data_IF_533083507185
#
_entry.id   IF_533083507185
#
_cell.length_a   1.000
_cell.length_b   1.000
_cell.length_c   1.000
_cell.angle_alpha   90.00
_cell.angle_beta   90.00
_cell.angle_gamma   90.00
#
_symmetry.space_group_name_H-M   'P 1'
#
loop_
_entity.id
_entity.type
_entity.pdbx_description
1 polymer ?
#
# COMPACT_ATOMS: atom_id res chain seq x y z
N UNK A 1 19.51 -50.49 42.12
CA UNK A 1 18.89 -50.30 41.02
C UNK A 1 17.74 -49.02 41.35
N UNK A 2 18.31 -47.71 41.44
CA UNK A 2 17.27 -46.64 41.49
C UNK A 2 18.19 -45.34 41.76
N UNK A 3 19.34 -44.94 40.94
CA UNK A 3 20.00 -43.95 40.85
C UNK A 3 20.38 -43.03 39.45
N UNK A 4 19.39 -43.60 38.19
CA UNK A 4 19.61 -43.49 37.12
C UNK A 4 18.91 -43.08 36.21
N UNK A 5 17.63 -42.63 37.44
CA UNK A 5 16.42 -42.07 36.64
C UNK A 5 15.70 -40.48 36.73
N UNK A 6 17.02 -39.60 37.58
CA UNK A 6 16.79 -38.46 38.07
C UNK A 6 17.88 -37.31 36.95
N UNK A 7 19.23 -38.22 36.52
CA UNK A 7 19.89 -37.43 35.46
C UNK A 7 19.01 -36.81 34.42
N UNK A 8 18.44 -37.94 33.78
CA UNK A 8 17.70 -37.63 32.54
C UNK A 8 16.61 -36.81 32.84
N UNK A 9 15.92 -36.92 33.47
CA UNK A 9 14.91 -35.69 33.83
C UNK A 9 14.98 -34.53 33.63
N UNK A 10 16.28 -33.75 34.17
CA UNK A 10 16.50 -32.64 34.23
C UNK A 10 17.76 -32.10 33.07
N UNK A 11 17.71 -32.94 31.95
CA UNK A 11 18.58 -32.30 30.83
C UNK A 11 17.48 -32.20 29.75
N UNK A 12 15.88 -32.48 29.82
CA UNK A 12 15.41 -32.16 28.86
C UNK A 12 14.39 -30.54 29.02
N UNK A 13 14.63 -30.39 30.61
CA UNK A 13 13.59 -29.06 30.97
C UNK A 13 15.00 -28.19 30.34
N UNK A 14 16.19 -27.85 30.27
CA UNK A 14 17.01 -26.79 29.87
C UNK A 14 17.29 -26.81 28.49
N UNK A 15 16.71 -26.90 27.57
CA UNK A 15 16.98 -26.98 26.42
C UNK A 15 15.82 -26.16 25.77
N UNK A 16 14.97 -25.39 26.39
CA UNK A 16 13.55 -24.72 25.89
C UNK A 16 13.56 -23.39 26.27
N UNK A 17 14.67 -23.00 26.67
CA UNK A 17 14.99 -21.91 26.98
C UNK A 17 16.74 -20.82 26.38
N UNK A 18 16.64 -20.71 24.98
CA UNK A 18 16.95 -19.36 24.24
C UNK A 18 16.78 -19.55 22.92
N UNK A 19 15.29 -19.39 22.05
CA UNK A 19 15.16 -19.12 20.92
C UNK A 19 15.13 -17.94 21.28
N UNK A 20 15.65 -16.81 20.97
CA UNK A 20 16.11 -15.60 20.67
C UNK A 20 14.61 -15.68 19.71
N UNK A 21 13.52 -14.79 19.07
CA UNK A 21 12.81 -14.82 18.33
C UNK A 21 12.94 -14.16 17.16
N UNK A 22 13.03 -15.22 15.92
CA UNK A 22 13.76 -14.49 15.19
C UNK A 22 12.15 -15.68 14.42
N UNK A 23 11.19 -14.52 13.57
CA UNK A 23 9.62 -14.83 13.58
C UNK A 23 10.26 -15.08 11.77
N UNK A 24 11.05 -16.54 11.44
CA UNK A 24 10.06 -16.99 10.04
C UNK A 24 10.84 -18.66 10.66
N UNK A 25 9.93 -19.43 11.18
CA UNK A 25 9.75 -20.78 11.43
C UNK A 25 8.89 -20.87 10.09
N UNK A 26 9.25 -21.86 9.14
CA UNK A 26 8.59 -22.35 8.09
C UNK A 26 7.05 -22.63 8.57
N UNK A 27 6.04 -21.49 7.50
CA UNK A 27 4.93 -22.20 7.71
C UNK A 27 4.49 -23.22 6.72
N UNK A 28 4.62 -24.37 7.06
CA UNK A 28 4.00 -25.69 6.38
C UNK A 28 2.46 -25.82 6.78
N UNK A 29 1.63 -25.00 7.65
CA UNK A 29 0.52 -24.70 7.50
C UNK A 29 -0.08 -23.06 7.43
N UNK A 30 -0.43 -22.15 6.32
CA UNK A 30 -1.29 -21.14 6.58
C UNK A 30 -2.47 -21.01 7.52
N UNK A 31 -2.26 -20.46 8.86
CA UNK A 31 -3.27 -20.30 9.46
C UNK A 31 -4.57 -19.76 8.58
N UNK A 32 -6.00 -20.14 8.67
CA UNK A 32 -6.76 -19.20 7.94
C UNK A 32 -6.51 -18.16 8.25
N UNK A 33 -6.94 -17.31 7.37
CA UNK A 33 -6.58 -15.52 6.94
C UNK A 33 -7.94 -14.61 7.89
N UNK A 34 -7.83 -14.02 8.60
CA UNK A 34 -8.37 -13.00 9.49
C UNK A 34 -9.85 -12.73 9.14
N UNK A 35 -9.90 -12.14 7.46
CA UNK A 35 -10.81 -12.73 6.53
C UNK A 35 -11.58 -13.59 6.25
N UNK A 36 -10.98 -14.70 6.38
CA UNK A 36 -11.55 -15.82 6.47
C UNK A 36 -12.32 -16.45 7.67
N UNK A 37 -11.63 -16.30 8.33
CA UNK A 37 -11.82 -16.54 9.76
C UNK A 37 -13.13 -15.79 10.62
N UNK A 38 -13.01 -14.23 10.33
CA UNK A 38 -14.38 -13.55 10.43
C UNK A 38 -15.80 -13.97 9.98
N UNK A 39 -15.66 -14.24 8.23
CA UNK A 39 -16.87 -14.69 7.57
C UNK A 39 -16.94 -15.75 7.94
N UNK A 40 -16.18 -17.17 8.44
CA UNK A 40 -16.80 -18.24 9.06
C UNK A 40 -17.48 -17.85 10.68
N UNK A 41 -17.08 -17.11 11.31
CA UNK A 41 -17.43 -16.82 12.30
C UNK A 41 -19.56 -15.94 12.48
N UNK A 42 -19.63 -15.11 11.17
CA UNK A 42 -20.36 -14.52 10.97
C UNK A 42 -21.46 -16.03 10.21
N UNK A 43 -20.27 -16.32 9.35
CA UNK A 43 -21.73 -17.62 8.47
C UNK A 43 -21.91 -18.77 9.73
N UNK A 44 -21.30 -19.32 11.04
CA UNK A 44 -21.38 -19.87 12.10
C UNK A 44 -22.76 -19.41 13.03
N UNK A 45 -22.64 -18.23 13.34
CA UNK A 45 -23.33 -17.30 14.19
C UNK A 45 -24.99 -17.39 13.16
N UNK A 46 -24.53 -17.71 11.68
CA UNK A 46 -26.08 -17.47 11.47
C UNK A 46 -26.59 -15.92 10.86
N UNK A 47 -25.75 -14.41 11.08
CA UNK A 47 -25.58 -13.24 10.70
C UNK A 47 -25.06 -13.35 9.40
N UNK A 48 -24.26 -14.43 8.87
CA UNK A 48 -23.96 -14.03 7.30
C UNK A 48 -24.66 -14.59 6.31
N UNK A 49 -25.68 -14.64 6.28
CA UNK A 49 -27.14 -14.85 5.31
C UNK A 49 -28.10 -13.88 5.79
N UNK A 50 -28.07 -13.28 6.62
CA UNK A 50 -28.55 -12.22 6.77
C UNK A 50 -28.52 -11.07 5.90
N UNK A 51 -29.13 -10.08 5.92
CA UNK A 51 -29.54 -8.41 5.17
C UNK A 51 -27.86 -7.78 5.47
N UNK A 52 -27.61 -7.63 6.71
CA UNK A 52 -26.17 -7.09 7.06
C UNK A 52 -25.31 -7.94 7.25
N UNK A 53 -25.69 -9.11 7.18
CA UNK A 53 -23.59 -10.27 6.84
C UNK A 53 -23.74 -10.03 5.42
N UNK A 54 -24.80 -10.27 4.36
CA UNK A 54 -24.74 -10.17 2.93
C UNK A 54 -24.22 -8.48 2.41
N UNK A 55 -24.40 -7.52 2.96
CA UNK A 55 -24.32 -6.29 3.15
C UNK A 55 -22.60 -5.73 3.53
N UNK A 56 -22.15 -6.28 4.41
CA UNK A 56 -20.87 -6.83 5.08
C UNK A 56 -19.45 -7.38 3.74
N UNK A 57 -20.05 -8.22 3.15
CA UNK A 57 -19.70 -9.25 2.13
C UNK A 57 -19.77 -8.27 0.86
N UNK A 58 -21.06 -7.59 0.67
CA UNK A 58 -20.48 -6.86 -0.87
C UNK A 58 -20.06 -5.72 -0.88
N UNK A 59 -20.02 -4.87 0.04
CA UNK A 59 -18.97 -3.57 0.62
C UNK A 59 -17.91 -4.13 0.62
N UNK A 60 -17.39 -5.16 0.84
CA UNK A 60 -16.06 -5.45 0.84
C UNK A 60 -15.43 -5.54 -0.92
N UNK A 61 -16.69 -6.08 -1.57
CA UNK A 61 -16.00 -6.34 -3.25
C UNK A 61 -16.45 -5.11 -4.06
N UNK A 62 -17.61 -4.46 -3.74
CA UNK A 62 -17.66 -2.74 -4.02
C UNK A 62 -16.45 -1.73 -3.98
N UNK A 63 -15.92 -2.19 -2.37
CA UNK A 63 -14.58 -1.37 -2.71
C UNK A 63 -13.29 -1.59 -3.44
N UNK A 64 -13.01 -2.58 -4.02
CA UNK A 64 -12.11 -3.30 -4.74
C UNK A 64 -12.59 -2.44 -6.07
N UNK A 65 -13.76 -2.79 -6.60
CA UNK A 65 -14.26 -2.32 -7.73
C UNK A 65 -13.73 -0.48 -7.88
N UNK A 66 -14.17 0.28 -6.58
CA UNK A 66 -14.21 1.73 -6.71
C UNK A 66 -12.83 1.95 -6.22
N UNK A 67 -11.43 1.01 -5.77
CA UNK A 67 -10.42 1.57 -5.18
C UNK A 67 -9.61 2.80 -6.11
N UNK A 68 -9.32 3.95 -5.26
CA UNK A 68 -8.93 4.58 -6.05
C UNK A 68 -7.27 4.56 -6.28
N UNK A 69 -6.39 4.80 -7.12
CA UNK A 69 -5.03 4.65 -6.70
C UNK A 69 -4.60 5.69 -5.99
N UNK A 70 -3.72 5.11 -5.48
CA UNK A 70 -2.43 5.79 -4.32
C UNK A 70 -1.33 5.60 -4.54
N UNK A 71 -0.72 6.80 -4.77
CA UNK A 71 0.69 7.24 -4.73
C UNK A 71 1.54 6.85 -3.72
N UNK A 72 2.76 6.14 -3.23
CA UNK A 72 3.83 5.85 -2.12
C UNK A 72 5.00 6.79 -2.51
N UNK A 73 5.41 7.89 -1.28
CA UNK A 73 4.89 7.17 0.11
C UNK A 73 3.33 8.49 -0.11
N UNK A 74 2.64 8.11 1.21
CA UNK A 74 1.61 8.54 1.70
C UNK A 74 0.95 8.29 3.29
N UNK A 75 0.65 9.31 3.64
CA UNK A 75 -0.11 9.10 5.05
C UNK A 75 -1.65 9.32 4.50
N UNK A 76 -2.98 8.77 4.64
CA UNK A 76 -4.17 8.81 4.80
C UNK A 76 -4.96 8.64 6.16
N UNK A 77 -6.16 9.43 6.23
CA UNK A 77 -6.72 8.98 7.52
C UNK A 77 -8.42 9.08 7.14
N UNK A 78 -9.07 8.43 7.82
CA UNK A 78 -10.10 8.41 7.58
C UNK A 78 -11.12 7.91 8.80
N UNK A 79 -12.36 7.59 8.92
CA UNK A 79 -13.63 6.87 9.84
C UNK A 79 -14.24 5.77 8.74
N UNK A 80 -14.94 4.68 9.62
CA UNK A 80 -15.81 3.69 9.92
C UNK A 80 -17.24 4.14 10.77
N UNK A 81 -17.80 4.60 10.22
CA UNK A 81 -18.94 4.70 10.91
C UNK A 81 -19.76 3.26 11.15
N UNK A 82 -20.83 3.09 12.44
CA UNK A 82 -21.65 1.41 12.58
C UNK A 82 -22.44 1.46 11.64
N UNK A 83 -23.36 2.59 11.20
CA UNK A 83 -24.40 2.56 10.37
C UNK A 83 -24.51 2.36 8.74
N UNK A 84 -22.86 2.37 8.18
CA UNK A 84 -22.62 2.99 7.15
C UNK A 84 -21.88 1.52 6.59
N UNK A 85 -22.04 -0.08 7.05
CA UNK A 85 -21.51 -1.37 6.97
C UNK A 85 -20.62 -0.67 4.98
N UNK A 86 -19.26 -0.32 5.23
CA UNK A 86 -18.72 -0.42 4.56
C UNK A 86 -17.25 -0.58 4.44
N UNK A 87 -16.57 -1.03 3.22
CA UNK A 87 -14.89 -1.42 3.40
C UNK A 87 -14.71 -0.24 2.40
N UNK A 88 -12.98 0.40 2.91
CA UNK A 88 -12.64 1.25 1.90
C UNK A 88 -11.58 0.23 1.21
N UNK A 89 -11.01 0.80 0.01
CA UNK A 89 -9.85 0.30 -0.11
C UNK A 89 -8.89 1.27 -1.19
N UNK A 90 -7.73 0.84 -1.87
CA UNK A 90 -6.80 1.77 -2.40
C UNK A 90 -6.02 0.75 -2.95
N UNK A 91 -5.60 1.36 -4.26
CA UNK A 91 -4.62 0.82 -5.34
C UNK A 91 -3.22 1.25 -5.39
N UNK A 92 -2.41 0.26 -4.93
CA UNK A 92 -0.92 1.08 -5.00
C UNK A 92 -0.07 0.46 -6.39
N UNK A 93 0.77 1.14 -6.61
CA UNK A 93 1.60 0.50 -7.48
C UNK A 93 2.91 0.04 -7.49
N UNK A 94 3.70 -0.62 -6.95
CA UNK A 94 4.96 -1.26 -6.63
C UNK A 94 5.84 -1.97 -8.20
N UNK A 95 7.36 -1.88 -8.06
CA UNK A 95 7.75 -2.42 -8.80
C UNK A 95 8.30 -3.87 -8.14
N UNK A 96 8.69 -4.63 -9.03
CA UNK A 96 9.46 -6.01 -8.35
C UNK A 96 10.49 -5.66 -8.12
N UNK A 97 10.85 -6.15 -6.40
CA UNK A 97 12.35 -5.52 -5.53
C UNK A 97 11.77 -4.33 -4.99
N UNK A 98 10.81 -3.84 -5.01
CA UNK A 98 10.63 -2.78 -3.96
C UNK A 98 9.80 -3.19 -2.74
N UNK A 99 10.31 -2.83 -1.44
CA UNK A 99 10.01 -2.96 -0.36
C UNK A 99 8.86 -2.07 0.37
N UNK A 100 8.13 -1.91 1.17
CA UNK A 100 7.21 -1.03 1.53
C UNK A 100 6.68 -1.23 3.05
N UNK A 101 6.92 0.11 3.96
CA UNK A 101 6.20 -0.47 5.10
C UNK A 101 4.99 -0.29 5.41
N UNK A 102 3.71 -0.95 5.61
CA UNK A 102 2.37 -0.28 5.80
C UNK A 102 2.07 -0.44 7.77
N UNK A 103 1.73 0.95 7.40
CA UNK A 103 1.71 1.17 9.26
C UNK A 103 0.33 0.85 9.59
N UNK A 104 -0.49 0.71 9.90
CA UNK A 104 -2.10 0.85 10.46
C UNK A 104 -2.43 1.09 11.74
N UNK A 105 -2.93 2.40 12.39
CA UNK A 105 -3.59 2.92 12.97
C UNK A 105 -4.96 2.69 13.31
N UNK A 106 -5.65 1.72 14.14
CA UNK A 106 -6.97 1.85 14.37
C UNK A 106 -7.41 2.35 15.75
N UNK A 107 -8.46 3.25 15.72
CA UNK A 107 -8.80 3.47 17.19
C UNK A 107 -10.31 3.31 17.13
N UNK A 108 -10.33 2.22 17.63
CA UNK A 108 -11.67 1.92 17.70
C UNK A 108 -12.55 2.83 18.47
N UNK A 109 -14.32 3.34 17.88
CA UNK A 109 -14.41 3.74 19.32
C UNK A 109 -15.67 2.50 19.89
N UNK A 110 -15.74 1.44 19.66
CA UNK A 110 -16.07 0.06 19.98
C UNK A 110 -14.77 -0.94 20.36
N UNK A 111 -15.36 -2.16 20.71
CA UNK A 111 -14.72 -3.17 20.62
C UNK A 111 -14.14 -4.24 19.20
N UNK A 112 -14.46 -3.57 17.89
CA UNK A 112 -14.22 -4.12 17.05
C UNK A 112 -13.02 -3.98 16.70
N UNK A 113 -12.75 -5.25 15.56
CA UNK A 113 -11.28 -4.91 15.31
C UNK A 113 -11.34 -4.80 13.45
N UNK A 114 -9.93 -4.34 13.14
CA UNK A 114 -9.91 -4.02 11.84
C UNK A 114 -9.04 -5.03 11.35
N UNK A 115 -10.18 -5.19 9.93
CA UNK A 115 -9.39 -6.52 9.07
C UNK A 115 -9.00 -5.65 7.95
N UNK A 116 -7.37 -5.99 7.67
CA UNK A 116 -6.33 -5.40 6.69
C UNK A 116 -6.10 -6.43 5.72
N UNK A 117 -6.65 -6.34 4.41
CA UNK A 117 -5.85 -7.13 3.43
C UNK A 117 -4.83 -6.14 2.62
N UNK A 118 -4.08 -7.20 2.07
CA UNK A 118 -3.43 -6.99 0.68
C UNK A 118 -3.53 -7.56 0.02
N UNK A 119 -4.14 -6.94 -1.47
CA UNK A 119 -4.12 -8.26 -2.45
C UNK A 119 -3.37 -7.64 -3.64
N UNK A 120 -3.28 -8.79 -4.67
CA UNK A 120 -2.57 -8.77 -6.02
C UNK A 120 -3.12 -9.22 -7.00
N UNK A 121 -3.21 -9.27 -8.27
CA UNK A 121 -3.48 -9.49 -9.06
C UNK A 121 -4.53 -9.34 -10.04
N UNK A 122 -5.07 -9.36 -11.33
CA UNK A 122 -6.50 -9.11 -12.00
C UNK A 122 -7.64 -9.60 -11.30
N UNK A 123 -7.30 -10.96 -10.30
CA UNK A 123 -8.49 -11.07 -9.45
C UNK A 123 -8.27 -10.54 -8.09
N UNK A 124 -7.53 -10.10 -7.84
CA UNK A 124 -7.54 -9.71 -6.37
C UNK A 124 -7.41 -10.66 -5.35
N UNK A 125 -6.11 -11.98 -5.47
CA UNK A 125 -6.10 -13.23 -4.99
C UNK A 125 -5.03 -12.04 -3.52
N UNK A 126 -5.88 -12.49 -2.33
CA UNK A 126 -5.25 -12.48 -1.18
C UNK A 126 -3.81 -12.91 -1.02
N UNK A 127 -3.42 -12.01 -0.57
CA UNK A 127 -1.28 -12.26 -0.45
C UNK A 127 -1.32 -12.10 1.46
N UNK A 128 -2.29 -11.01 1.94
CA UNK A 128 -2.50 -10.91 3.36
C UNK A 128 -3.43 -10.54 3.90
N UNK A 129 -3.82 -11.33 5.26
CA UNK A 129 -5.21 -10.31 6.32
C UNK A 129 -4.74 -10.84 7.18
N UNK A 130 -4.89 -9.60 7.92
CA UNK A 130 -4.52 -9.74 9.50
C UNK A 130 -6.03 -8.76 10.26
N UNK A 131 -6.12 -9.43 11.75
CA UNK A 131 -6.77 -7.83 12.49
C UNK A 131 -5.71 -7.16 12.99
N UNK A 132 -5.92 -6.03 13.75
CA UNK A 132 -4.75 -4.85 13.86
C UNK A 132 -5.45 -3.76 14.86
N UNK A 133 -5.35 -3.47 15.75
CA UNK A 133 -5.21 -2.38 16.34
C UNK A 133 -4.10 -1.31 16.31
N UNK A 134 -3.02 -1.54 16.39
CA UNK A 134 -1.73 -1.06 15.51
C UNK A 134 -0.82 -1.31 15.65
N UNK A 135 -0.41 -1.38 14.49
CA UNK A 135 1.19 -2.90 13.73
C UNK A 135 1.23 -2.15 12.24
N UNK A 136 2.57 -2.57 11.91
CA UNK A 136 3.10 -2.48 10.55
C UNK A 136 3.49 -3.69 9.58
N UNK A 137 3.27 -3.66 8.67
CA UNK A 137 3.19 -4.51 7.75
C UNK A 137 4.69 -4.26 6.99
N UNK A 138 5.65 -4.88 6.64
CA UNK A 138 6.50 -4.95 5.86
C UNK A 138 6.67 -5.73 4.42
N UNK A 139 5.90 -5.29 3.43
CA UNK A 139 5.86 -5.75 2.60
C UNK A 139 6.92 -5.73 1.12
N UNK A 140 7.42 -6.74 0.58
CA UNK A 140 8.23 -6.55 -0.52
C UNK A 140 7.38 -7.44 -1.77
N UNK A 141 6.84 -6.51 -2.68
CA UNK A 141 6.85 -6.39 -4.23
C UNK A 141 7.45 -8.03 -5.08
N UNK A 142 6.82 -8.89 -4.87
CA UNK A 142 7.79 -9.69 -5.84
C UNK A 142 7.46 -9.51 -7.56
N UNK A 143 6.59 -8.65 -7.75
CA UNK A 143 6.05 -8.60 -8.91
C UNK A 143 5.87 -7.11 -9.42
N UNK A 144 6.46 -6.44 -10.52
CA UNK A 144 5.33 -5.05 -10.92
C UNK A 144 4.23 -5.27 -11.10
N UNK A 145 3.81 -4.56 -10.76
CA UNK A 145 1.95 -4.18 -10.78
C UNK A 145 1.56 -3.81 -9.80
N UNK A 146 -0.01 -3.52 -9.85
CA UNK A 146 -0.80 -3.21 -8.93
C UNK A 146 -1.41 -4.03 -7.97
N UNK A 147 -1.14 -3.54 -6.20
CA UNK A 147 -1.86 -4.22 -5.43
C UNK A 147 -2.79 -3.08 -4.93
N UNK A 148 -3.70 -4.31 -3.84
CA UNK A 148 -4.74 -3.50 -3.70
C UNK A 148 -5.02 -3.39 -2.10
N UNK A 149 -4.81 -2.45 -1.21
CA UNK A 149 -5.11 -2.31 0.31
C UNK A 149 -6.68 -1.99 0.73
N UNK A 150 -7.11 -3.11 1.37
CA UNK A 150 -8.63 -2.98 2.03
C UNK A 150 -8.26 -2.75 3.04
N UNK A 151 -9.55 -1.71 3.67
CA UNK A 151 -9.91 -2.15 5.04
C UNK A 151 -11.33 -2.12 5.70
N UNK A 152 -11.82 -2.93 6.41
CA UNK A 152 -13.11 -3.15 6.41
C UNK A 152 -12.69 -3.79 8.38
N UNK A 153 -14.23 -2.54 9.00
CA UNK A 153 -13.91 -2.96 10.59
C UNK A 153 -14.90 -4.37 10.70
N UNK A 154 -14.79 -4.90 11.30
CA UNK A 154 -16.23 -6.08 11.77
C UNK A 154 -17.47 -5.37 12.00
N UNK A 155 -18.49 -6.51 11.70
CA UNK A 155 -19.50 -5.82 11.17
C UNK A 155 -20.23 -4.98 12.90
N UNK A 156 -21.01 -3.49 11.78
CA UNK A 156 -21.20 -2.61 12.97
C UNK A 156 -20.16 -1.68 13.45
N UNK A 157 -18.42 -2.16 13.39
CA UNK A 157 -17.67 -1.67 13.76
C UNK A 157 -17.36 0.05 13.72
N UNK A 158 -17.37 0.63 14.57
CA UNK A 158 -16.83 2.39 14.24
C UNK A 158 -15.74 2.86 14.83
N UNK A 159 -14.88 3.58 14.23
CA UNK A 159 -13.59 3.98 14.50
C UNK A 159 -12.73 4.88 13.49
N UNK A 160 -11.76 5.15 13.89
CA UNK A 160 -11.00 6.63 13.29
C UNK A 160 -9.76 5.60 12.71
N UNK A 161 -9.40 5.44 11.63
CA UNK A 161 -7.88 5.04 11.06
C UNK A 161 -6.96 5.86 10.61
N UNK A 162 -5.46 5.28 10.95
CA UNK A 162 -5.07 6.43 10.14
C UNK A 162 -3.42 5.19 9.32
N UNK A 163 -3.30 5.41 8.10
CA UNK A 163 -2.53 4.39 7.14
C UNK A 163 -1.15 5.61 7.32
N UNK A 164 -0.18 4.20 7.24
CA UNK A 164 0.84 5.00 6.49
C UNK A 164 1.69 4.05 5.92
N UNK A 165 2.13 4.86 4.02
CA UNK A 165 2.66 3.89 3.62
C UNK A 165 4.01 4.36 3.24
N UNK A 166 5.38 4.04 3.44
CA UNK A 166 6.38 4.27 3.37
C UNK A 166 7.33 3.62 2.47
N UNK A 167 8.34 4.09 1.57
CA UNK A 167 9.12 2.79 0.95
C UNK A 167 10.26 2.50 2.11
N UNK A 168 10.61 1.24 1.76
CA UNK A 168 12.24 0.61 3.02
C UNK A 168 13.04 -0.06 1.67
N UNK A 169 14.34 -0.48 3.07
CA UNK A 169 14.65 -1.00 1.94
C UNK A 169 14.42 -2.63 2.04
N UNK A 170 14.76 -3.08 0.58
CA UNK A 170 14.68 -4.39 0.47
C UNK A 170 15.83 -5.10 1.02
N UNK A 171 17.24 -4.84 0.35
CA UNK A 171 18.45 -5.39 0.61
C UNK A 171 19.08 -4.78 2.18
N UNK A 172 19.80 -5.11 2.73
CA UNK A 172 20.39 -4.72 4.01
C UNK A 172 21.58 -3.77 3.73
N UNK A 173 22.39 -4.34 2.70
CA UNK A 173 23.48 -3.70 2.41
C UNK A 173 23.23 -2.93 0.94
N UNK A 174 23.98 -1.59 0.74
CA UNK A 174 24.12 -1.23 -0.42
C UNK A 174 25.38 -1.48 -1.38
N UNK A 175 24.91 -2.44 -2.60
CA UNK A 175 26.52 -2.93 -3.10
C UNK A 175 27.93 -2.21 -3.56
N UNK A 176 28.20 -0.96 -3.02
CA UNK A 176 29.03 -0.77 -3.39
C UNK A 176 29.36 -0.25 -1.44
N UNK A 177 30.37 -0.03 -0.48
CA UNK A 177 31.01 0.62 0.32
C UNK A 177 30.64 1.67 0.33
N UNK A 178 30.29 2.61 1.41
CA UNK A 178 30.03 4.03 1.64
C UNK A 178 29.17 5.16 0.29
N UNK A 179 28.63 4.16 -0.93
CA UNK A 179 27.95 4.62 -1.80
C UNK A 179 26.24 4.37 -1.39
N UNK A 180 25.23 5.34 -1.83
CA UNK A 180 23.90 5.14 -2.08
C UNK A 180 23.59 5.13 -3.10
N UNK A 181 21.96 5.10 -3.35
CA UNK A 181 21.40 5.13 -4.72
C UNK A 181 21.59 6.64 -5.46
N UNK A 182 21.95 7.63 -5.01
CA UNK A 182 22.75 9.10 -5.60
C UNK A 182 24.28 8.52 -6.38
N UNK A 183 24.92 7.36 -6.44
CA UNK A 183 25.67 7.76 -7.06
C UNK A 183 25.88 6.54 -8.28
N UNK A 184 24.23 6.49 -8.37
CA UNK A 184 24.08 5.53 -9.65
C UNK A 184 23.60 6.52 -10.93
N UNK A 185 23.96 6.30 -12.19
CA UNK A 185 24.40 7.78 -12.95
C UNK A 185 23.84 7.04 -14.29
N UNK A 186 23.85 5.80 -14.14
CA UNK A 186 23.29 5.30 -15.64
C UNK A 186 22.23 3.84 -15.13
N UNK A 187 20.84 4.08 -15.63
CA UNK A 187 19.74 3.82 -14.98
C UNK A 187 19.31 2.46 -15.73
N UNK A 188 18.01 1.18 -15.38
CA UNK A 188 17.77 0.86 -15.96
C UNK A 188 17.10 1.16 -17.37
N UNK A 189 17.17 0.61 -18.52
CA UNK A 189 16.44 1.20 -19.69
C UNK A 189 17.72 2.25 -20.54
N UNK A 190 18.33 2.36 -19.58
CA UNK A 190 19.85 2.88 -20.85
C UNK A 190 19.83 2.90 -22.03
N UNK A 191 20.07 3.33 -23.21
CA UNK A 191 20.27 2.89 -24.55
C UNK A 191 22.30 2.78 -24.64
N UNK A 192 22.13 1.68 -24.74
CA UNK A 192 23.85 0.67 -25.01
C UNK A 192 24.29 0.61 -26.46
N UNK A 193 25.40 0.74 -26.84
CA UNK A 193 25.92 0.41 -28.25
C UNK A 193 24.79 0.94 -29.25
N UNK A 194 25.26 2.38 -28.75
CA UNK A 194 24.32 3.42 -29.80
C UNK A 194 22.87 2.48 -30.43
N UNK A 195 22.12 2.28 -29.92
CA UNK A 195 20.54 1.93 -29.94
C UNK A 195 20.10 0.76 -29.59
N UNK A 196 21.35 -0.36 -29.76
CA UNK A 196 21.25 -1.78 -30.07
C UNK A 196 20.79 -2.52 -29.38
N UNK A 197 20.70 -2.04 -27.73
CA UNK A 197 20.93 -2.86 -26.36
C UNK A 197 20.20 -1.54 -25.30
N UNK A 198 19.39 -2.26 -24.69
CA UNK A 198 18.95 -1.34 -23.46
C UNK A 198 19.60 -1.97 -21.82
N UNK A 199 19.87 -1.50 -21.21
CA UNK A 199 20.57 -1.19 -19.78
C UNK A 199 19.73 -2.44 -19.03
N UNK A 200 20.15 -3.55 -18.74
CA UNK A 200 19.67 -4.47 -18.11
C UNK A 200 20.52 -4.46 -16.55
N UNK A 201 19.89 -3.57 -15.98
CA UNK A 201 21.29 -3.45 -14.75
C UNK A 201 21.28 -1.77 -14.38
N UNK A 202 22.25 -1.83 -13.56
CA UNK A 202 22.56 -0.31 -12.88
C UNK A 202 23.79 0.31 -12.97
N UNK A 203 24.99 1.44 -13.44
CA UNK A 203 26.06 1.66 -13.39
C UNK A 203 26.10 2.50 -12.10
N UNK A 204 26.65 1.73 -10.87
CA UNK A 204 27.57 3.03 -9.48
C UNK A 204 28.51 2.84 -9.54
N UNK A 205 29.10 4.84 -9.57
CA UNK A 205 30.45 5.04 -10.01
C UNK A 205 31.01 5.24 -8.63
N UNK A 206 32.68 4.65 -8.42
CA UNK A 206 32.92 4.83 -6.98
C UNK A 206 34.71 4.33 -7.62
N UNK A 207 35.27 4.95 -6.96
CA UNK A 207 36.81 5.40 -6.93
C UNK A 207 37.20 3.56 -7.52
N UNK A 208 38.10 3.29 -8.02
CA UNK A 208 39.24 2.37 -8.31
C UNK A 208 39.49 1.41 -7.08
N UNK A 209 38.99 0.43 -6.63
CA UNK A 209 39.39 -0.29 -5.08
C UNK A 209 38.42 -0.31 -3.83
N UNK A 210 37.51 0.72 -4.73
CA UNK A 210 35.99 1.01 -3.55
C UNK A 210 35.37 -0.66 -3.77
N UNK A 211 35.48 -1.28 -2.43
CA UNK A 211 34.73 -2.39 -1.60
C UNK A 211 33.72 -2.56 -2.39
N UNK A 212 33.35 -4.07 -3.16
CA UNK A 212 31.88 -4.32 -3.85
C UNK A 212 31.50 -5.23 -2.97
N UNK A 213 30.34 -5.03 -2.63
CA UNK A 213 29.26 -5.82 -0.98
C UNK A 213 28.57 -6.78 -1.85
N UNK A 214 28.55 -7.89 -1.10
CA UNK A 214 26.98 -8.54 -0.96
C UNK A 214 25.79 -7.53 -0.60
N UNK A 215 24.94 -7.93 -1.33
CA UNK A 215 23.42 -7.09 -0.62
C UNK A 215 22.90 -7.50 0.81
N UNK A 216 22.80 -8.76 0.35
CA UNK A 216 22.14 -10.01 0.70
C UNK A 216 23.13 -11.17 1.19
N UNK A 217 22.77 -12.28 1.80
CA UNK A 217 22.33 -13.36 2.45
C UNK A 217 22.93 -14.20 1.61
N UNK A 218 23.71 -14.99 0.77
CA UNK A 218 23.60 -15.94 -0.31
C UNK A 218 24.99 -16.96 -0.69
N UNK A 219 24.98 -17.49 -2.12
CA UNK A 219 25.84 -18.43 -2.47
C UNK A 219 26.74 -17.68 -3.69
N UNK A 220 27.86 -17.77 -3.51
CA UNK A 220 28.31 -17.05 -4.95
C UNK A 220 28.20 -18.30 -6.00
N UNK A 221 28.15 -18.55 -7.11
CA UNK A 221 27.79 -19.58 -8.14
C UNK A 221 28.76 -19.49 -9.47
N UNK A 222 29.35 -18.01 -9.46
CA UNK A 222 30.66 -17.81 -10.33
C UNK A 222 30.94 -16.62 -10.56
N UNK A 223 32.71 -17.15 -10.44
CA UNK A 223 33.83 -15.98 -10.63
C UNK A 223 34.35 -15.97 -11.67
N UNK A 224 34.35 -15.23 -12.88
CA UNK A 224 34.63 -15.34 -14.10
C UNK A 224 35.35 -14.18 -14.32
N UNK A 225 36.65 -14.47 -15.20
CA UNK A 225 37.02 -12.82 -16.28
C UNK A 225 36.79 -13.62 -17.79
N UNK A 226 35.87 -12.86 -18.27
CA UNK A 226 35.37 -12.97 -20.05
C UNK A 226 34.17 -12.07 -20.09
N UNK A 227 34.04 -12.20 -21.48
CA UNK A 227 33.04 -11.36 -22.32
C UNK A 227 33.00 -9.95 -21.79
N UNK A 228 32.06 -9.44 -22.36
CA UNK A 228 31.61 -8.14 -22.08
C UNK A 228 31.66 -7.27 -20.67
N UNK A 229 31.73 -8.06 -19.35
CA UNK A 229 31.67 -7.96 -17.89
C UNK A 229 33.00 -7.96 -17.35
N UNK A 230 34.04 -8.29 -18.13
CA UNK A 230 35.31 -8.35 -17.61
C UNK A 230 35.54 -9.38 -16.55
N UNK A 231 36.23 -8.89 -15.21
CA UNK A 231 36.24 -9.79 -14.01
C UNK A 231 34.33 -9.55 -13.64
N UNK A 232 33.92 -10.44 -13.31
CA UNK A 232 32.72 -10.75 -12.53
C UNK A 232 32.60 -12.07 -11.63
N UNK A 233 31.21 -11.73 -10.48
CA UNK A 233 31.23 -12.18 -9.62
C UNK A 233 29.26 -12.53 -9.73
N UNK A 234 28.85 -13.80 -9.25
CA UNK A 234 27.92 -13.78 -9.56
C UNK A 234 27.08 -14.45 -8.17
N UNK A 235 26.33 -14.43 -7.68
CA UNK A 235 25.70 -14.36 -6.32
C UNK A 235 24.16 -14.65 -6.45
N UNK A 236 23.43 -15.74 -5.74
CA UNK A 236 22.60 -16.28 -5.45
C UNK A 236 21.82 -15.72 -4.05
N UNK A 237 20.70 -15.09 -4.44
CA UNK A 237 19.98 -14.78 -3.47
C UNK A 237 18.87 -15.74 -3.29
N UNK A 238 18.77 -16.61 -1.96
CA UNK A 238 17.73 -17.95 -2.11
C UNK A 238 16.62 -17.48 -1.64
N UNK A 239 16.45 -16.10 -0.64
CA UNK A 239 15.11 -15.63 -0.27
C UNK A 239 14.60 -15.04 -1.51
N UNK A 240 14.50 -14.54 -2.60
CA UNK A 240 14.01 -14.35 -3.46
C UNK A 240 14.07 -14.41 -4.78
N UNK A 241 14.86 -16.09 -5.13
CA UNK A 241 14.88 -17.00 -6.15
C UNK A 241 15.63 -16.34 -7.46
N UNK A 242 16.82 -14.75 -7.29
CA UNK A 242 17.73 -13.69 -7.66
C UNK A 242 18.74 -14.04 -8.31
N UNK A 243 19.26 -13.82 -9.09
CA UNK A 243 20.64 -14.31 -9.18
C UNK A 243 21.31 -13.12 -9.04
N UNK A 244 22.30 -12.32 -8.48
CA UNK A 244 23.15 -11.14 -8.49
C UNK A 244 24.05 -11.14 -9.69
N UNK A 245 24.59 -10.11 -10.34
CA UNK A 245 25.57 -10.06 -11.21
C UNK A 245 26.45 -8.70 -10.81
N UNK A 246 27.48 -8.88 -10.43
CA UNK A 246 28.38 -7.92 -9.98
C UNK A 246 29.93 -7.97 -11.32
N UNK A 247 29.89 -6.70 -12.47
CA UNK A 247 30.70 -6.95 -13.24
C UNK A 247 31.58 -5.53 -13.13
N UNK A 248 32.90 -5.58 -14.10
CA UNK A 248 33.42 -4.81 -14.56
C UNK A 248 34.55 -4.39 -13.20
N UNK A 249 34.55 -5.74 -12.72
CA UNK A 249 35.38 -5.63 -11.50
C UNK A 249 37.47 -5.55 -11.41
N UNK A 250 37.86 -4.64 -10.43
CA UNK A 250 39.41 -4.32 -10.81
C UNK A 250 39.74 -5.71 -9.92
N UNK A 251 39.39 -6.25 -9.16
CA UNK A 251 39.69 -7.61 -8.26
C UNK A 251 38.46 -8.44 -7.52
N UNK A 252 38.90 -9.68 -7.89
CA UNK A 252 37.58 -10.83 -7.34
C UNK A 252 38.57 -11.72 -5.93
N UNK A 253 37.23 -11.27 -4.91
CA UNK A 253 38.07 -11.43 -3.93
C UNK A 253 37.27 -13.03 -2.87
N UNK A 254 36.16 -13.51 -4.21
CA UNK A 254 35.55 -14.57 -2.95
C UNK A 254 35.94 -16.10 -4.55
N UNK A 255 35.76 -17.04 -3.56
CA UNK A 255 35.44 -18.38 -4.54
C UNK A 255 34.05 -18.62 -4.81
N UNK A 256 33.50 -19.71 -6.21
CA UNK A 256 32.42 -20.09 -6.09
C UNK A 256 32.08 -21.35 -5.10
N UNK A 257 30.91 -21.33 -5.16
CA UNK A 257 30.19 -21.47 -3.69
C UNK A 257 30.50 -21.37 -2.16
N UNK A 258 31.35 -20.31 -2.38
CA UNK A 258 31.59 -19.69 -1.29
C UNK A 258 30.12 -19.23 -0.47
N UNK A 259 29.62 -19.09 0.54
CA UNK A 259 28.77 -18.43 0.89
C UNK A 259 29.09 -16.99 1.73
N UNK A 260 28.09 -15.95 1.49
CA UNK A 260 28.38 -14.78 1.48
C UNK A 260 27.01 -14.34 2.47
N UNK A 261 27.67 -13.01 3.16
CA UNK A 261 26.51 -12.45 4.50
C UNK A 261 26.46 -11.04 3.85
N UNK A 262 25.41 -10.34 4.06
CA UNK A 262 24.83 -8.96 3.28
C UNK A 262 26.72 -8.01 4.49
N UNK A 263 27.10 -7.09 3.36
CA UNK A 263 28.70 -6.31 3.97
C UNK A 263 29.78 -6.98 3.64
N UNK A 264 29.82 -8.49 3.22
CA UNK A 264 30.72 -8.99 2.71
C UNK A 264 31.21 -8.80 1.53
N UNK A 265 32.82 -8.27 1.14
CA UNK A 265 33.44 -8.34 0.32
C UNK A 265 33.89 -9.33 -0.81
N UNK A 266 33.12 -8.43 -1.82
CA UNK A 266 32.71 -10.04 -3.13
C UNK A 266 34.11 -9.35 -4.35
N UNK A 267 34.50 -8.15 -3.94
CA UNK A 267 35.49 -7.95 -4.89
C UNK A 267 35.72 -6.22 -4.77
N UNK A 268 36.58 -5.47 -6.17
CA UNK A 268 36.98 -4.67 -5.85
C UNK A 268 36.54 -3.65 -6.82
N UNK A 269 36.13 -2.71 -7.03
CA UNK A 269 35.62 -1.85 -8.06
C UNK A 269 36.68 -1.39 -9.07
N UNK A 270 36.39 -1.88 -10.38
CA UNK A 270 36.89 -1.75 -11.66
C UNK A 270 36.50 -0.81 -12.79
N UNK A 271 37.38 -1.17 -14.24
CA UNK A 271 36.63 -0.98 -14.83
C UNK A 271 37.02 -2.29 -16.51
N UNK A 272 37.16 -3.29 -15.75
CA UNK A 272 37.52 -4.67 -16.54
C UNK A 272 36.55 -4.80 -17.72
N UNK A 273 36.77 -5.67 -18.62
CA UNK A 273 35.97 -5.96 -20.09
C UNK A 273 35.68 -4.98 -21.16
N UNK A 274 34.27 -4.67 -21.22
CA UNK A 274 34.07 -3.23 -22.19
C UNK A 274 33.96 -1.84 -21.54
N UNK A 275 34.13 -1.98 -20.13
CA UNK A 275 34.06 -0.50 -19.30
C UNK A 275 35.44 0.10 -19.43
N UNK A 276 36.13 -0.48 -20.15
CA UNK A 276 38.12 -0.31 -19.92
C UNK A 276 38.35 1.14 -20.37
N UNK A 277 37.48 1.59 -21.21
CA UNK A 277 37.54 3.74 -21.64
C UNK A 277 36.83 4.48 -21.03
N UNK A 278 35.92 3.64 -19.59
CA UNK A 278 35.27 4.25 -18.66
C UNK A 278 35.57 4.68 -17.42
N UNK A 279 34.82 5.93 -16.99
CA UNK A 279 35.34 5.50 -15.20
C UNK A 279 34.89 4.40 -14.43
N UNK A 280 35.56 4.22 -13.47
CA UNK A 280 35.35 3.12 -12.52
C UNK A 280 34.15 3.01 -11.94
N UNK A 281 33.29 1.97 -12.14
CA UNK A 281 31.93 1.70 -11.66
C UNK A 281 31.67 0.36 -11.55
N UNK A 282 30.89 -0.06 -10.64
CA UNK A 282 29.99 -1.39 -10.86
C UNK A 282 28.70 -1.26 -11.44
N UNK A 283 28.91 -2.26 -12.50
CA UNK A 283 27.65 -2.81 -13.28
C UNK A 283 26.99 -4.11 -12.26
N UNK A 284 25.83 -3.49 -11.69
CA UNK A 284 25.00 -4.35 -10.92
C UNK A 284 23.61 -4.53 -11.74
N UNK A 285 23.41 -6.05 -11.92
CA UNK A 285 22.18 -6.95 -12.02
C UNK A 285 21.87 -7.47 -11.49
N UNK A 286 20.14 -8.00 -12.07
CA UNK A 286 19.55 -8.66 -10.87
C UNK A 286 18.50 -9.94 -12.05
N UNK A 287 18.84 -11.05 -12.05
CA UNK A 287 18.20 -11.81 -12.98
C UNK A 287 17.82 -13.25 -12.21
N UNK A 288 16.44 -13.57 -12.99
CA UNK A 288 15.31 -14.52 -12.29
C UNK A 288 15.34 -15.58 -13.86
N UNK A 289 14.14 -15.28 -14.46
CA UNK A 289 13.58 -15.74 -15.59
C UNK A 289 14.24 -14.76 -16.87
N UNK A 290 14.78 -13.49 -16.86
CA UNK A 290 15.02 -12.47 -17.39
C UNK A 290 15.49 -11.71 -16.86
N UNK A 291 16.11 -10.34 -17.00
CA UNK A 291 16.70 -9.15 -16.51
C UNK A 291 15.51 -8.53 -15.22
N UNK A 292 16.08 -8.03 -14.70
CA UNK A 292 15.12 -7.45 -13.39
C UNK A 292 15.49 -5.92 -13.28
N UNK A 293 14.88 -4.97 -13.36
CA UNK A 293 15.18 -3.28 -12.68
C UNK A 293 15.68 -3.52 -11.55
N UNK A 294 17.32 -3.50 -11.12
CA UNK A 294 18.21 -3.59 -10.02
C UNK A 294 17.92 -2.46 -8.84
N UNK A 295 17.23 -1.19 -9.45
CA UNK A 295 16.75 -0.05 -8.85
C UNK A 295 16.18 -0.06 -7.69
N UNK A 296 14.97 -0.33 -7.69
CA UNK A 296 13.72 -0.89 -6.33
C UNK A 296 14.87 -1.51 -5.37
N UNK A 297 15.51 -2.49 -5.67
CA UNK A 297 16.03 -3.01 -4.40
C UNK A 297 16.93 -3.09 -3.50
N UNK A 298 17.94 -1.82 -4.53
CA UNK A 298 19.40 -1.15 -3.74
C UNK A 298 18.67 0.04 -3.60
N UNK A 299 17.73 0.48 -3.99
CA UNK A 299 17.10 1.81 -3.16
C UNK A 299 17.45 2.36 -1.78
N UNK A 300 17.98 3.54 -1.21
CA UNK A 300 18.40 3.46 0.12
C UNK A 300 18.07 4.72 0.44
N UNK A 301 17.45 5.75 -0.55
CA UNK A 301 16.86 7.11 -0.32
C UNK A 301 15.60 7.51 -0.06
N UNK A 302 14.35 6.35 0.46
CA UNK A 302 13.14 6.27 0.80
C UNK A 302 12.66 7.63 1.24
N UNK A 303 11.62 8.25 0.61
CA UNK A 303 10.72 9.65 1.06
C UNK A 303 10.38 8.40 2.35
N UNK A 304 9.81 9.33 3.14
CA UNK A 304 9.03 8.97 4.18
C UNK A 304 7.16 9.27 3.80
N UNK A 305 6.52 8.91 4.77
CA UNK A 305 4.92 9.14 4.56
C UNK A 305 4.84 10.57 5.13
N UNK A 306 4.02 11.23 4.65
CA UNK A 306 3.99 12.71 4.33
C UNK A 306 2.80 12.60 6.00
N UNK A 307 3.39 13.84 7.33
CA UNK A 307 2.42 14.05 8.39
C UNK A 307 1.20 14.76 7.95
N UNK A 308 -0.13 13.51 8.76
CA UNK A 308 -1.44 14.16 8.59
C UNK A 308 -1.66 15.13 9.39
N UNK A 309 -2.18 15.78 8.64
CA UNK A 309 -3.19 17.31 9.77
C UNK A 309 -4.01 16.47 10.85
N UNK A 310 -3.85 16.86 11.74
CA UNK A 310 -5.29 16.72 13.05
C UNK A 310 -5.86 17.37 13.06
N UNK A 311 -7.25 17.10 12.22
CA UNK A 311 -8.72 17.47 12.37
C UNK A 311 -9.41 16.23 12.37
N UNK A 312 -10.66 16.86 12.76
CA UNK A 312 -11.59 15.90 12.07
C UNK A 312 -12.36 15.76 10.61
N UNK A 313 -12.45 15.13 10.40
CA UNK A 313 -12.72 14.98 8.81
C UNK A 313 -14.62 15.15 8.55
N UNK A 314 -14.40 16.69 7.84
CA UNK A 314 -16.06 16.75 8.03
C UNK A 314 -16.60 15.69 6.74
N UNK A 315 -17.57 14.65 6.98
CA UNK A 315 -18.12 13.87 6.25
C UNK A 315 -18.90 14.41 5.20
N UNK A 316 -19.16 15.66 4.37
CA UNK A 316 -19.79 16.49 3.59
C UNK A 316 -19.59 17.71 3.46
N UNK A 317 -18.82 18.21 2.11
CA UNK A 317 -18.26 19.32 2.22
C UNK A 317 -18.52 20.13 0.61
N UNK A 318 -18.80 21.41 0.17
CA UNK A 318 -18.79 21.97 -0.93
C UNK A 318 -17.69 22.25 -1.69
N UNK A 319 -17.72 21.94 -3.31
CA UNK A 319 -16.65 22.86 -3.91
C UNK A 319 -16.83 23.80 -3.89
N UNK A 320 -15.49 24.56 -3.66
CA UNK A 320 -15.40 26.33 -3.55
C UNK A 320 -15.06 26.65 -4.85
N UNK A 321 -15.02 26.37 -6.02
CA UNK A 321 -14.88 26.46 -7.22
C UNK A 321 -15.61 26.35 -8.34
N UNK A 322 -15.54 27.06 -9.35
CA UNK A 322 -16.64 26.18 -11.11
C UNK A 322 -15.74 25.50 -11.81
N UNK A 323 -14.35 25.21 -11.44
CA UNK A 323 -13.24 24.07 -12.17
C UNK A 323 -12.57 23.37 -11.28
N UNK A 324 -13.06 22.85 -10.53
CA UNK A 324 -12.32 21.63 -8.96
C UNK A 324 -11.98 20.74 -10.31
N UNK A 325 -10.77 20.13 -9.97
CA UNK A 325 -10.00 19.43 -10.98
C UNK A 325 -10.31 18.34 -9.97
N UNK A 326 -10.93 17.18 -10.08
CA UNK A 326 -10.86 15.72 -9.33
C UNK A 326 -9.83 15.09 -9.86
N UNK A 327 -9.03 14.31 -9.09
CA UNK A 327 -7.74 13.76 -9.75
C UNK A 327 -7.88 12.18 -9.53
N UNK A 328 -7.23 11.39 -10.10
CA UNK A 328 -7.44 9.98 -10.07
C UNK A 328 -6.00 9.73 -8.75
N UNK A 329 -5.26 10.41 -8.16
CA UNK A 329 -3.95 10.26 -7.38
C UNK A 329 -4.15 11.86 -6.74
N UNK A 330 -4.02 11.89 -5.47
CA UNK A 330 -3.24 12.92 -4.98
C UNK A 330 -2.23 13.79 -5.28
N UNK A 331 -1.82 14.26 -6.19
CA UNK A 331 -0.90 15.00 -6.81
C UNK A 331 -1.26 15.79 -7.92
N UNK A 332 -1.23 17.03 -8.15
CA UNK A 332 -1.16 17.85 -9.09
C UNK A 332 -1.20 17.43 -10.21
N UNK A 333 -0.03 16.54 -10.39
CA UNK A 333 0.53 15.79 -11.67
C UNK A 333 -0.34 14.45 -11.87
N UNK A 334 -1.24 14.42 -11.41
CA UNK A 334 -2.26 13.14 -11.69
C UNK A 334 -3.45 13.72 -12.69
N UNK A 335 -3.84 12.37 -13.42
CA UNK A 335 -5.14 12.57 -14.35
C UNK A 335 -5.91 13.36 -14.01
N UNK A 336 -6.87 14.05 -14.45
CA UNK A 336 -8.02 14.77 -14.02
C UNK A 336 -9.33 13.80 -14.78
N UNK A 337 -9.97 13.45 -13.57
CA UNK A 337 -10.98 12.24 -13.78
C UNK A 337 -12.35 13.00 -14.14
N UNK A 338 -12.82 14.30 -13.86
CA UNK A 338 -13.55 14.92 -13.43
C UNK A 338 -13.40 16.48 -13.11
N UNK A 339 -14.33 17.62 -13.72
CA UNK A 339 -14.36 18.50 -13.18
C UNK A 339 -15.90 19.15 -12.28
N UNK A 340 -15.45 19.45 -11.57
CA UNK A 340 -16.21 19.64 -10.42
C UNK A 340 -16.86 21.38 -10.78
N UNK A 341 -18.25 21.59 -10.32
CA UNK A 341 -18.70 22.95 -10.32
C UNK A 341 -18.79 23.64 -9.09
N UNK A 342 -18.93 25.08 -8.53
CA UNK A 342 -19.13 25.76 -7.47
C UNK A 342 -20.42 24.92 -6.79
N UNK A 343 -20.52 24.85 -5.31
CA UNK A 343 -21.25 24.66 -4.52
C UNK A 343 -21.93 23.06 -4.97
N UNK A 344 -21.45 22.39 -5.69
CA UNK A 344 -21.63 21.48 -5.69
C UNK A 344 -20.83 20.17 -4.12
N UNK A 345 -22.10 19.37 -3.91
CA UNK A 345 -21.80 18.53 -2.77
C UNK A 345 -21.26 17.53 -3.11
N UNK A 346 -20.37 16.50 -2.32
CA UNK A 346 -19.59 16.08 -2.26
C UNK A 346 -19.54 15.18 -0.67
N UNK A 347 -18.98 14.09 -0.55
CA UNK A 347 -18.76 12.96 0.36
C UNK A 347 -17.77 13.07 0.64
N UNK A 348 -16.76 13.50 2.30
CA UNK A 348 -15.57 12.87 2.54
C UNK A 348 -15.64 11.36 2.82
N UNK A 349 -14.22 10.65 2.29
CA UNK A 349 -13.98 9.38 2.17
C UNK A 349 -12.84 9.00 3.29
N UNK A 350 -12.17 9.76 3.35
CA UNK A 350 -10.71 9.69 3.76
C UNK A 350 -10.15 11.22 3.28
N UNK A 351 -8.63 11.38 4.21
CA UNK A 351 -8.03 12.59 3.71
C UNK A 351 -6.26 12.37 3.82
N UNK A 352 -5.91 13.07 2.66
CA UNK A 352 -4.06 12.31 3.10
C UNK A 352 -3.65 14.39 3.53
N UNK A 353 -2.37 14.21 3.78
CA UNK A 353 -1.83 15.62 4.26
C UNK A 353 -2.36 16.92 3.85
N UNK A 354 -3.06 16.94 2.50
CA UNK A 354 -2.95 18.00 1.33
C UNK A 354 -4.16 17.38 0.55
N UNK A 355 -4.70 16.42 0.17
CA UNK A 355 -6.20 16.41 -0.96
C UNK A 355 -7.20 15.80 0.26
N UNK A 356 -8.19 15.83 -0.15
CA UNK A 356 -9.41 15.01 0.58
C UNK A 356 -9.88 13.98 -0.68
N UNK A 357 -9.65 12.56 -0.50
CA UNK A 357 -10.48 11.52 -0.83
C UNK A 357 -11.76 11.90 -0.97
N UNK A 358 -12.79 12.09 -1.96
CA UNK A 358 -13.89 12.48 -2.41
C UNK A 358 -14.85 11.43 -3.31
N UNK A 359 -16.06 11.50 -2.64
CA UNK A 359 -17.23 10.27 -3.82
C UNK A 359 -18.12 11.55 -4.09
N UNK A 360 -18.26 12.06 -5.08
CA UNK A 360 -19.54 12.94 -5.97
C UNK A 360 -21.12 11.70 -5.22
N UNK A 361 -21.93 12.57 -5.62
CA UNK A 361 -23.50 12.24 -5.53
C UNK A 361 -24.09 11.31 -6.30
N UNK A 362 -22.72 11.49 -7.40
CA UNK A 362 -23.08 10.05 -8.67
C UNK A 362 -22.12 8.94 -8.39
N UNK A 363 -21.48 9.11 -7.27
CA UNK A 363 -20.66 7.58 -6.50
C UNK A 363 -19.51 7.56 -7.45
N UNK A 364 -19.22 8.46 -8.13
CA UNK A 364 -17.46 8.46 -8.77
C UNK A 364 -17.02 8.99 -7.73
N UNK A 365 -15.87 8.35 -7.51
CA UNK A 365 -14.64 8.59 -6.14
C UNK A 365 -13.07 9.43 -7.01
N UNK A 366 -12.63 9.93 -6.33
CA UNK A 366 -11.24 10.42 -6.43
C UNK A 366 -10.55 12.04 -5.65
N UNK A 367 -9.85 12.37 -5.59
CA UNK A 367 -8.98 13.38 -4.92
C UNK A 367 -9.23 14.84 -5.39
N UNK A 368 -9.39 15.62 -4.45
CA UNK A 368 -9.78 17.31 -4.71
C UNK A 368 -8.65 17.34 -3.56
N UNK A 369 -7.77 18.72 -4.04
CA UNK A 369 -7.03 19.71 -3.22
C UNK A 369 -7.40 20.63 -2.18
N UNK A 370 -6.85 20.32 -0.91
CA UNK A 370 -8.07 20.64 0.34
C UNK A 370 -8.53 22.59 0.02
N UNK A 371 -7.90 23.20 -0.59
CA UNK A 371 -8.42 24.24 -1.00
C UNK A 371 -9.13 24.85 -2.18
N UNK A 372 -9.32 23.61 -2.55
CA UNK A 372 -10.75 23.46 -3.26
C UNK A 372 -12.09 22.99 -3.18
N UNK A 373 -12.11 22.75 -1.66
CA UNK A 373 -13.37 22.90 -1.07
C UNK A 373 -13.62 22.86 0.64
N UNK A 374 -15.21 23.58 1.24
CA UNK A 374 -15.02 24.27 2.08
C UNK A 374 -16.01 23.17 2.76
N UNK A 375 -15.85 22.66 4.44
CA UNK A 375 -16.78 22.25 4.79
C UNK A 375 -18.52 22.71 4.43
N UNK A 376 -19.66 22.06 4.48
CA UNK A 376 -20.89 22.30 4.46
C UNK A 376 -21.63 23.22 5.64
N UNK A 377 -21.87 24.15 5.47
CA UNK A 377 -22.58 24.51 6.37
C UNK A 377 -24.35 24.03 6.12
N UNK A 378 -25.05 23.90 7.55
CA UNK A 378 -26.26 23.36 7.35
C UNK A 378 -27.23 24.05 7.45
N UNK A 379 -28.59 24.23 7.28
CA UNK A 379 -29.55 24.95 7.35
C UNK A 379 -30.83 24.03 7.85
N UNK A 380 -31.63 24.39 9.33
CA UNK A 380 -32.73 23.74 9.83
C UNK A 380 -33.51 23.74 8.89
N UNK A 381 -34.46 22.84 8.50
CA UNK A 381 -36.12 22.70 7.89
C UNK A 381 -36.62 23.49 8.98
N UNK A 382 -37.44 24.10 8.85
CA UNK A 382 -38.80 24.33 9.48
C UNK A 382 -39.53 23.41 9.32
N UNK A 383 -40.78 23.34 10.54
CA UNK A 383 -41.88 22.22 10.65
C UNK A 383 -42.50 21.59 9.57
N UNK A 384 -42.13 20.56 8.61
CA UNK A 384 -42.82 19.75 7.25
C UNK A 384 -42.69 18.03 7.71
N UNK A 385 -43.46 17.47 7.82
CA UNK A 385 -43.42 16.13 7.53
C UNK A 385 -43.16 15.79 5.53
N UNK A 386 -42.35 15.08 5.08
CA UNK A 386 -42.17 14.86 3.81
C UNK A 386 -41.79 13.72 3.22
N UNK A 387 -42.15 13.05 2.46
CA UNK A 387 -41.35 11.73 1.75
C UNK A 387 -40.24 12.26 1.20
N UNK A 388 -38.86 11.67 1.79
CA UNK A 388 -37.40 11.72 1.69
C UNK A 388 -37.44 10.18 0.94
N UNK A 389 -36.23 10.61 -0.07
CA UNK A 389 -35.64 9.24 -0.67
C UNK A 389 -34.10 8.77 -0.42
N UNK A 390 -33.99 7.14 -0.72
CA UNK A 390 -32.77 6.46 0.04
C UNK A 390 -32.11 6.99 -1.57
N UNK A 391 -32.72 7.02 -2.74
CA UNK A 391 -31.88 7.24 -4.13
C UNK A 391 -32.43 8.87 -4.76
N UNK A 392 -32.00 9.06 -5.64
CA UNK A 392 -33.29 10.42 -6.87
C UNK A 392 -33.10 9.72 -7.95
N UNK A 393 -32.44 8.16 -7.94
CA UNK A 393 -32.89 7.50 -9.51
C UNK A 393 -34.31 6.42 -9.22
N UNK A 394 -34.55 6.52 -7.97
CA UNK A 394 -35.26 5.16 -7.70
C UNK A 394 -36.81 5.78 -6.61
N UNK A 395 -37.73 5.96 -7.08
CA UNK A 395 -38.93 6.24 -6.42
C UNK A 395 -39.53 5.26 -5.97
N UNK A 396 -38.90 4.16 -5.61
CA UNK A 396 -39.48 2.91 -5.05
C UNK A 396 -39.07 2.96 -3.30
N UNK A 397 -37.91 3.39 -3.01
CA UNK A 397 -37.64 3.44 -1.56
C UNK A 397 -37.65 4.87 -1.31
N UNK A 398 -38.76 5.55 -0.74
CA UNK A 398 -39.09 6.81 -0.02
C UNK A 398 -39.80 6.46 1.22
N UNK A 399 -39.40 7.22 2.14
CA UNK A 399 -39.66 7.00 3.13
C UNK A 399 -40.30 8.47 4.13
N UNK A 400 -41.31 8.20 4.75
CA UNK A 400 -42.12 9.40 5.46
C UNK A 400 -41.26 9.91 6.45
N UNK A 401 -40.92 10.98 6.45
CA UNK A 401 -39.72 11.45 7.67
C UNK A 401 -40.33 13.00 8.29
N UNK A 402 -39.48 12.93 9.25
CA UNK A 402 -39.65 14.64 10.02
C UNK A 402 -39.05 15.34 10.09
N UNK A 403 -38.52 16.07 8.64
CA UNK A 403 -37.81 16.91 8.50
C UNK A 403 -36.96 17.86 9.82
N UNK A 404 -38.14 18.12 11.04
CA UNK A 404 -36.75 18.60 12.00
C UNK A 404 -35.95 17.72 12.46
N UNK A 405 -35.35 16.22 12.44
CA UNK A 405 -34.76 15.73 12.24
C UNK A 405 -33.54 15.93 11.49
N UNK A 406 -34.00 16.36 10.15
CA UNK A 406 -32.71 16.52 8.84
C UNK A 406 -32.20 18.17 9.21
N UNK A 407 -31.25 18.25 8.57
CA UNK A 407 -30.39 19.35 7.64
C UNK A 407 -30.68 19.91 6.62
N UNK A 408 -30.84 20.38 5.77
CA UNK A 408 -30.66 20.99 4.26
C UNK A 408 -28.90 21.16 3.94
N UNK A 409 -28.54 20.39 3.19
CA UNK A 409 -27.16 20.76 2.87
C UNK A 409 -27.34 21.84 1.44
N UNK A 410 -28.06 21.36 0.47
CA UNK A 410 -28.29 21.93 -0.85
C UNK A 410 -28.69 21.27 -2.18
N UNK A 411 -28.72 21.67 -3.07
CA UNK A 411 -29.15 20.53 -4.57
C UNK A 411 -28.19 19.75 -4.59
N UNK A 412 -28.25 18.58 -4.22
CA UNK A 412 -27.37 17.76 -4.61
C UNK A 412 -27.19 17.07 -6.43
N UNK A 413 -28.28 17.19 -6.74
CA UNK A 413 -28.55 16.98 -8.14
C UNK A 413 -30.32 17.46 -8.48
N UNK A 414 -29.86 17.44 -9.70
CA UNK A 414 -31.32 18.34 -10.15
C UNK A 414 -32.70 18.06 -9.78
N UNK A 415 -33.04 19.13 -8.86
CA UNK A 415 -34.42 18.89 -8.43
C UNK A 415 -34.73 18.22 -7.25
N UNK A 416 -33.26 17.78 -6.69
CA UNK A 416 -33.41 17.16 -5.21
C UNK A 416 -32.42 17.76 -4.40
N UNK A 417 -33.14 18.42 -3.60
CA UNK A 417 -31.92 18.70 -1.97
C UNK A 417 -31.37 17.47 -1.91
N UNK A 418 -29.98 17.45 -1.41
CA UNK A 418 -29.42 16.58 -0.13
C UNK A 418 -30.05 17.23 1.38
N UNK A 419 -30.48 15.91 2.09
CA UNK A 419 -30.75 16.55 3.77
C UNK A 419 -30.37 15.47 4.61
N UNK A 420 -29.80 15.41 5.45
CA UNK A 420 -28.85 14.98 6.46
C UNK A 420 -29.05 15.03 7.89
N UNK A 421 -29.63 13.75 8.75
CA UNK A 421 -30.34 13.55 10.44
C UNK A 421 -28.53 14.15 10.84
N UNK A 422 -29.30 14.15 12.23
CA UNK A 422 -28.02 14.14 13.62
C UNK A 422 -27.08 13.44 13.35
N UNK A 423 -27.65 11.91 13.01
CA UNK A 423 -26.43 10.81 12.96
C UNK A 423 -26.11 10.52 11.52
N UNK A 424 -25.82 11.35 10.45
CA UNK A 424 -25.09 11.67 9.29
C UNK A 424 -25.81 10.70 8.39
N UNK A 425 -26.69 10.12 8.24
CA UNK A 425 -27.58 9.39 7.62
C UNK A 425 -28.19 10.71 6.04
N UNK A 426 -27.87 10.18 4.73
CA UNK A 426 -28.66 10.91 4.26
C UNK A 426 -29.30 10.63 3.27
N UNK A 427 -30.34 11.58 3.07
CA UNK A 427 -31.29 11.28 2.01
C UNK A 427 -31.48 12.43 1.31
N UNK A 428 -32.74 12.22 0.13
CA UNK A 428 -32.67 13.10 -1.14
C UNK A 428 -34.61 13.66 -0.82
N UNK A 429 -34.46 14.86 -0.55
CA UNK A 429 -35.77 15.52 -0.49
C UNK A 429 -36.28 16.44 -2.22
N UNK A 430 -37.03 15.96 -3.06
CA UNK A 430 -37.59 16.60 -4.08
C UNK A 430 -37.83 17.93 -3.76
N UNK A 431 -36.98 18.83 -4.34
CA UNK A 431 -36.81 20.31 -4.42
C UNK A 431 -38.71 20.98 -4.93
N UNK A 432 -39.53 21.45 -4.06
CA UNK A 432 -40.59 21.33 -4.49
C UNK A 432 -40.69 22.48 -5.53
N UNK A 433 -41.10 22.30 -7.00
CA UNK A 433 -41.43 23.25 -7.88
C UNK A 433 -41.83 24.47 -7.64
N UNK A 434 -41.40 25.61 -7.27
CA UNK A 434 -42.05 26.59 -6.99
C UNK A 434 -42.88 27.20 -8.29
N UNK A 435 -43.79 26.89 -8.63
CA UNK A 435 -44.87 27.48 -9.59
C UNK A 435 -45.53 28.10 -8.86
#
# INVERSE_FOLDING_TARGET
>A
MNSIKHILTLFIIVCIFFTSCNNQTLRIFKSSSARTQYTNTLNSSGIGATKIGLEWKNSANESILKAPDLAVPVSIQGSFKSKSIEAKAWKIKLEQGSSVNIFVNWQASDSSKLIVDLLEGSEWKELESFTIQSDSLKFEAEKSGSYLLRLQPELLGEGNFQIKISGTATYAVFPVQGKNSAAIQSVWGDVRDGGQRSHEGVDIFATRGTPVLAPVAGVVTAVRDRGLGGKQVWVRDPERDWNLYFAHLDTQLVSNLQRVNPGDTLGLVGNTGNARTTAPHLHFGIYQNGAINPFPAIEDRFKAAPELKAEELPHLMKVGTNQAKMRREPSTNSDVISTLKLDMIIITVAATADWYQVETMTGEIGFLHRNLVAASEFTSLESKLSYAFSSPISNADSLYVNLEEFNVIGEALPGYNLIVDMDGNLLYLRSSTSK
#
